data_IF_502555864135
#
_entry.id   IF_502555864135
#
_cell.length_a   1.000
_cell.length_b   1.000
_cell.length_c   1.000
_cell.angle_alpha   90.00
_cell.angle_beta   90.00
_cell.angle_gamma   90.00
#
_symmetry.space_group_name_H-M   'P 1'
#
loop_
_entity.id
_entity.type
_entity.pdbx_description
1 polymer ?
#
# COMPACT_ATOMS: atom_id res chain seq x y z
N UNK A 1 0.74 -15.64 -6.22
CA UNK A 1 2.30 -15.34 -6.69
C UNK A 1 2.83 -13.73 -6.31
N UNK A 2 4.56 -13.72 -5.64
CA UNK A 2 4.75 -12.83 -5.63
C UNK A 2 4.84 -11.63 -6.70
N UNK A 3 4.15 -10.74 -7.31
CA UNK A 3 4.77 -9.98 -8.39
C UNK A 3 6.07 -9.22 -8.03
N UNK A 4 6.92 -8.99 -8.89
CA UNK A 4 8.58 -8.33 -8.64
C UNK A 4 8.53 -7.32 -9.72
N UNK A 5 7.90 -6.14 -8.48
CA UNK A 5 8.06 -5.02 -9.26
C UNK A 5 9.45 -4.40 -9.68
N UNK A 6 10.04 -4.10 -10.65
CA UNK A 6 11.50 -4.47 -11.15
C UNK A 6 12.28 -3.05 -10.46
N UNK A 7 12.92 -3.13 -9.63
CA UNK A 7 13.43 -1.63 -9.01
C UNK A 7 13.05 -1.39 -7.66
N UNK A 8 11.82 -1.64 -7.31
CA UNK A 8 11.28 -1.35 -5.91
C UNK A 8 12.11 -2.89 -4.98
N UNK A 9 12.31 -2.50 -3.60
CA UNK A 9 13.15 -3.22 -2.67
C UNK A 9 11.53 -3.78 -1.74
N UNK A 10 11.41 -4.76 -1.66
CA UNK A 10 9.94 -5.60 -1.02
C UNK A 10 10.28 -5.73 0.28
N UNK A 11 9.50 -4.98 1.33
CA UNK A 11 9.53 -4.40 2.56
C UNK A 11 8.85 -5.86 3.68
N UNK A 12 7.38 -6.60 3.22
CA UNK A 12 6.07 -7.35 3.89
C UNK A 12 5.32 -6.54 3.58
N UNK A 13 4.82 -6.84 4.54
CA UNK A 13 3.15 -6.32 4.97
C UNK A 13 3.23 -4.87 5.55
N UNK A 14 2.27 -4.15 5.30
CA UNK A 14 2.31 -2.88 6.12
C UNK A 14 2.10 -3.33 7.83
N UNK A 15 2.08 -4.06 8.13
CA UNK A 15 1.92 -4.07 9.95
C UNK A 15 2.65 -3.47 10.62
N UNK A 16 4.25 -3.45 10.67
CA UNK A 16 4.75 -2.14 11.12
C UNK A 16 4.87 -0.84 10.58
N UNK A 17 4.15 -0.34 10.02
CA UNK A 17 3.67 0.78 9.70
C UNK A 17 1.88 1.43 9.56
N UNK A 18 1.78 0.82 10.85
CA UNK A 18 -0.03 0.83 11.30
C UNK A 18 -0.29 2.31 11.46
N UNK A 19 1.03 3.27 12.40
CA UNK A 19 0.54 4.35 13.19
C UNK A 19 0.59 5.20 12.10
N UNK A 20 1.47 5.12 10.90
CA UNK A 20 1.42 6.04 10.09
C UNK A 20 0.30 5.37 9.08
N UNK A 21 0.09 4.38 8.96
CA UNK A 21 -1.50 4.33 8.22
C UNK A 21 -2.35 5.35 8.55
N UNK A 22 -2.80 4.88 10.25
CA UNK A 22 -3.47 5.80 10.86
C UNK A 22 -3.54 7.31 10.31
N UNK A 23 -2.27 7.42 10.86
CA UNK A 23 -2.46 9.46 10.50
C UNK A 23 -2.41 9.83 8.73
N UNK A 24 -2.26 8.51 8.04
CA UNK A 24 -2.77 9.13 6.67
C UNK A 24 -4.15 8.60 6.47
N UNK A 25 -4.67 8.03 6.80
CA UNK A 25 -6.34 7.61 6.77
C UNK A 25 -7.42 8.41 7.57
N UNK A 26 -6.58 9.02 8.73
CA UNK A 26 -7.25 10.00 9.55
C UNK A 26 -8.01 11.33 8.41
N UNK A 27 -6.99 11.54 7.85
CA UNK A 27 -7.17 12.57 6.76
C UNK A 27 -7.91 12.34 5.35
N UNK A 28 -8.47 11.25 4.99
CA UNK A 28 -9.50 10.92 4.34
C UNK A 28 -10.38 10.61 4.51
N UNK A 29 -11.61 11.49 4.26
CA UNK A 29 -12.67 11.37 4.54
C UNK A 29 -14.32 10.20 4.05
N UNK A 30 -13.32 8.91 3.88
CA UNK A 30 -13.83 7.63 2.96
C UNK A 30 -13.51 6.40 4.15
N UNK A 31 -12.89 7.03 5.19
CA UNK A 31 -12.33 6.23 5.66
C UNK A 31 -12.36 6.63 7.43
N UNK A 32 -12.79 7.84 8.01
CA UNK A 32 -13.32 8.44 8.88
C UNK A 32 -13.29 7.42 10.06
N UNK A 33 -14.36 6.31 10.08
CA UNK A 33 -14.80 5.82 10.97
C UNK A 33 -13.72 4.27 11.54
N UNK A 34 -12.79 4.21 10.52
CA UNK A 34 -11.77 2.83 11.01
C UNK A 34 -11.42 2.97 12.36
N UNK A 35 -11.61 1.65 13.21
CA UNK A 35 -10.52 1.58 14.12
C UNK A 35 -9.17 0.83 14.14
N UNK A 36 -8.21 1.07 14.80
CA UNK A 36 -7.01 0.99 14.95
C UNK A 36 -6.94 -0.65 14.63
N UNK A 37 -7.94 -1.94 15.13
CA UNK A 37 -7.49 -3.16 14.73
C UNK A 37 -7.79 -3.26 13.54
N UNK A 38 -9.24 -2.34 12.88
CA UNK A 38 -9.24 -2.72 11.61
C UNK A 38 -8.69 -2.56 10.42
N UNK A 39 -7.19 -1.07 10.60
CA UNK A 39 -6.55 -0.75 10.26
C UNK A 39 -5.31 -2.09 10.40
N UNK A 40 -4.74 -2.44 11.37
CA UNK A 40 -4.00 -3.92 11.53
C UNK A 40 -4.33 -4.58 10.84
N UNK A 41 -5.43 -5.35 10.42
CA UNK A 41 -6.08 -6.25 9.75
C UNK A 41 -5.90 -5.75 8.30
N UNK A 42 -6.10 -4.80 8.14
CA UNK A 42 -5.84 -3.91 6.75
C UNK A 42 -4.31 -4.07 6.44
N UNK A 43 -3.49 -3.70 7.08
CA UNK A 43 -2.22 -3.77 6.84
C UNK A 43 -2.00 -5.00 6.51
N UNK A 44 -2.00 -6.51 6.69
CA UNK A 44 -1.80 -7.85 6.57
C UNK A 44 -1.91 -8.06 4.93
N UNK A 45 -2.99 -7.16 4.01
CA UNK A 45 -3.25 -7.46 3.08
C UNK A 45 -2.91 -6.58 2.17
N UNK A 46 -1.76 -5.64 2.90
CA UNK A 46 -0.90 -4.22 1.95
C UNK A 46 0.33 -4.53 1.62
N UNK A 47 0.92 -4.73 1.34
CA UNK A 47 2.46 -4.55 0.81
C UNK A 47 3.50 -3.26 0.34
N UNK A 48 4.40 -3.50 1.36
CA UNK A 48 5.08 -2.24 1.70
C UNK A 48 6.50 -2.79 0.46
N UNK A 49 6.80 -1.51 -0.18
CA UNK A 49 7.95 -1.70 -1.50
C UNK A 49 8.95 -0.34 -1.01
N UNK A 50 10.09 -0.43 -0.88
CA UNK A 50 10.96 1.10 -0.70
C UNK A 50 11.03 1.36 -2.60
N UNK A 51 11.10 2.32 -2.59
CA UNK A 51 11.82 2.89 -4.48
C UNK A 51 12.80 3.57 -4.63
N UNK A 52 13.99 2.90 -5.26
CA UNK A 52 15.39 4.00 -5.19
C UNK A 52 14.32 5.61 -5.76
N UNK A 53 15.62 6.40 -5.41
CA UNK A 53 14.78 7.99 -6.63
C UNK A 53 14.81 8.11 -7.75
N UNK A 54 14.05 8.53 -8.88
CA UNK A 54 14.16 8.18 -9.92
C UNK A 54 13.42 7.16 -10.39
N UNK A 55 12.74 6.32 -9.42
CA UNK A 55 11.77 4.69 -10.04
C UNK A 55 10.83 5.28 -10.53
N UNK A 56 10.37 5.05 -11.69
CA UNK A 56 8.83 5.08 -11.95
C UNK A 56 7.78 4.33 -11.28
N UNK A 57 7.02 4.38 -10.56
CA UNK A 57 5.66 3.79 -9.85
C UNK A 57 4.86 3.11 -10.41
N UNK A 58 4.34 4.34 -11.56
CA UNK A 58 3.04 3.76 -12.15
C UNK A 58 3.93 4.58 -13.74
N UNK A 59 3.46 3.58 -14.35
CA UNK A 59 3.87 3.84 -16.16
C UNK A 59 2.31 3.79 -16.65
N UNK A 60 2.55 5.33 -17.37
CA UNK A 60 1.02 5.03 -18.19
C UNK A 60 1.05 4.82 -19.13
N UNK A 61 -0.31 3.83 -19.65
CA UNK A 61 -0.68 2.58 -20.41
C UNK A 61 -0.62 1.44 -20.19
N UNK A 62 0.29 1.63 -18.24
CA UNK A 62 0.03 0.31 -17.73
C UNK A 62 -1.40 -0.64 -17.35
N UNK A 63 -1.79 -1.32 -18.26
CA UNK A 63 -3.47 -1.73 -17.36
C UNK A 63 -3.39 -1.98 -15.88
N UNK A 64 -3.89 -1.20 -15.09
CA UNK A 64 -4.24 -1.50 -13.81
C UNK A 64 -4.63 -3.05 -13.83
N UNK A 65 -4.16 -3.87 -13.33
CA UNK A 65 -4.75 -5.22 -12.90
C UNK A 65 -5.16 -5.40 -11.15
N UNK A 66 -5.46 -4.39 -10.77
CA UNK A 66 -6.08 -4.59 -9.53
C UNK A 66 -7.84 -4.69 -9.55
N UNK A 67 -8.27 -4.52 -10.33
CA UNK A 67 -9.42 -4.50 -10.90
C UNK A 67 -10.18 -5.19 -12.05
N UNK A 68 -9.74 -6.34 -12.07
CA UNK A 68 -11.10 -7.16 -12.69
C UNK A 68 -12.30 -7.63 -11.89
N UNK A 69 -13.48 -7.41 -11.83
CA UNK A 69 -14.56 -7.87 -11.74
C UNK A 69 -14.74 -9.34 -11.82
#
# INVERSE_FOLDING_TARGET
MSRRLPGLVHLGDATTFVDRLLEVIEHIRLFEDFERHEIEALAKHLRCYRAPAGATLIREGTAATSWSS
#
